data_IF_103700815334
#
_entry.id   IF_103700815334
#
_cell.length_a   1.000
_cell.length_b   1.000
_cell.length_c   1.000
_cell.angle_alpha   90.00
_cell.angle_beta   90.00
_cell.angle_gamma   90.00
#
_symmetry.space_group_name_H-M   'P 1'
#
loop_
_entity.id
_entity.type
_entity.pdbx_description
1 polymer ?
#
# COMPACT_ATOMS: atom_id res chain seq x y z
N UNK A 1 -27.21 16.72 -5.36
CA UNK A 1 -26.75 15.96 -3.82
C UNK A 1 -25.87 15.34 -4.25
N UNK A 2 -24.90 15.50 -3.57
CA UNK A 2 -23.88 14.46 -3.86
C UNK A 2 -23.73 13.22 -2.88
N UNK A 3 -24.21 12.29 -3.74
CA UNK A 3 -24.18 10.59 -2.99
C UNK A 3 -22.67 11.18 -2.20
N UNK A 4 -22.83 10.47 -1.43
CA UNK A 4 -21.71 10.91 -0.34
C UNK A 4 -21.49 9.28 0.54
N UNK A 5 -22.34 8.20 -0.04
CA UNK A 5 -21.68 6.81 0.28
C UNK A 5 -20.47 6.61 0.62
N UNK A 6 -20.62 6.16 1.64
CA UNK A 6 -19.30 5.46 2.55
C UNK A 6 -18.35 4.99 1.18
N UNK A 7 -17.76 5.52 0.84
CA UNK A 7 -16.01 5.73 -0.16
C UNK A 7 -15.54 4.23 1.10
N UNK A 8 -15.46 3.11 0.39
CA UNK A 8 -15.02 2.48 1.35
C UNK A 8 -13.26 2.22 1.05
N UNK A 9 -12.17 1.74 1.58
CA UNK A 9 -10.72 1.76 1.88
C UNK A 9 -10.39 0.05 0.68
N UNK A 10 -9.37 1.07 -0.34
CA UNK A 10 -8.91 -0.13 -1.12
C UNK A 10 -7.34 -0.32 -1.06
N UNK A 11 -6.87 -1.59 -1.16
CA UNK A 11 -5.59 -1.71 -1.06
C UNK A 11 -4.83 -1.69 -2.37
N UNK A 12 -3.84 -1.26 -2.39
CA UNK A 12 -3.27 -1.14 -3.74
C UNK A 12 -1.69 -1.98 -3.60
N UNK A 13 -1.25 -2.85 -4.73
CA UNK A 13 0.23 -3.00 -4.58
C UNK A 13 0.64 -2.59 -5.71
N UNK A 14 1.89 -1.96 -5.49
CA UNK A 14 2.70 -2.02 -6.70
C UNK A 14 3.75 -2.42 -6.77
N UNK A 15 3.99 -3.43 -7.51
CA UNK A 15 5.70 -4.68 -7.61
C UNK A 15 6.34 -4.20 -8.53
N UNK A 16 7.52 -4.29 -8.49
CA UNK A 16 8.41 -3.82 -9.60
C UNK A 16 8.92 -4.83 -9.86
N UNK A 17 9.06 -5.64 -10.86
CA UNK A 17 9.35 -6.98 -10.73
C UNK A 17 11.28 -6.83 -10.81
N UNK A 18 12.29 -7.85 -10.44
CA UNK A 18 13.62 -7.95 -10.28
C UNK A 18 14.08 -7.89 -11.91
N UNK A 19 14.94 -6.71 -12.20
CA UNK A 19 15.45 -6.28 -13.51
C UNK A 19 16.67 -6.82 -13.52
N UNK A 20 16.76 -7.47 -14.87
CA UNK A 20 17.94 -7.89 -15.43
C UNK A 20 18.42 -6.93 -15.97
N UNK A 21 20.10 -6.88 -16.27
CA UNK A 21 20.98 -5.98 -16.98
C UNK A 21 20.27 -6.39 -18.40
N UNK A 22 20.10 -4.80 -18.97
CA UNK A 22 19.64 -4.91 -20.44
C UNK A 22 18.49 -4.73 -20.20
N UNK A 23 17.18 -5.18 -19.61
CA UNK A 23 16.30 -5.04 -19.82
C UNK A 23 15.50 -3.70 -19.47
N UNK A 24 14.58 -2.97 -20.45
CA UNK A 24 13.84 -2.10 -20.41
C UNK A 24 12.81 -1.94 -19.07
N UNK A 25 13.00 -0.51 -17.94
CA UNK A 25 12.23 -0.51 -17.08
C UNK A 25 10.89 -0.05 -17.55
N UNK A 26 9.93 -0.27 -17.06
CA UNK A 26 8.43 -0.22 -17.53
C UNK A 26 7.49 0.07 -16.42
N UNK A 27 7.91 0.31 -15.09
CA UNK A 27 7.56 1.16 -13.86
C UNK A 27 6.70 -0.55 -13.39
N UNK A 28 6.64 -0.54 -11.65
CA UNK A 28 5.75 -0.98 -11.20
C UNK A 28 4.22 -1.60 -11.80
N UNK A 29 4.12 -2.99 -11.59
CA UNK A 29 2.62 -3.49 -11.62
C UNK A 29 1.80 -2.61 -10.47
N UNK A 30 0.48 -1.98 -11.13
CA UNK A 30 -0.46 -1.60 -10.00
C UNK A 30 -1.28 -2.33 -10.05
N UNK A 31 -1.94 -3.41 -8.76
CA UNK A 31 -2.80 -3.98 -8.43
C UNK A 31 -4.02 -3.79 -7.34
N UNK A 32 -5.52 -3.48 -7.77
CA UNK A 32 -6.14 -3.76 -6.87
C UNK A 32 -6.18 -5.35 -6.23
N UNK A 33 -5.97 -5.34 -4.48
CA UNK A 33 -5.60 -6.02 -4.00
C UNK A 33 -7.18 -6.63 -3.32
N UNK A 34 -7.87 -5.93 -2.88
CA UNK A 34 -9.49 -5.57 -2.07
C UNK A 34 -9.58 -4.71 -1.94
N UNK A 35 -10.99 -4.26 -1.94
CA UNK A 35 -11.94 -2.99 -1.09
C UNK A 35 -12.65 -3.70 0.01
N UNK A 36 -12.52 -2.76 1.19
CA UNK A 36 -13.14 -3.00 2.23
C UNK A 36 -13.96 -1.51 2.38
N UNK A 37 -15.34 -1.85 3.54
CA UNK A 37 -15.64 -0.57 4.27
C UNK A 37 -14.96 0.01 5.41
N UNK A 38 -14.24 -0.87 6.08
CA UNK A 38 -13.19 -0.20 6.99
C UNK A 38 -11.89 -0.45 7.03
N UNK A 39 -11.48 0.92 7.09
CA UNK A 39 -10.02 1.38 7.07
C UNK A 39 -9.11 0.28 7.75
N UNK A 40 -9.43 -0.35 9.29
CA UNK A 40 -9.10 -0.88 9.90
C UNK A 40 -8.36 -2.22 9.07
N UNK A 41 -9.47 -2.78 8.65
CA UNK A 41 -9.51 -4.13 8.19
C UNK A 41 -8.95 -4.17 6.79
N UNK A 42 -8.97 -3.00 6.27
CA UNK A 42 -8.31 -3.07 4.90
C UNK A 42 -6.35 -3.32 5.46
N UNK A 43 -5.57 -2.02 6.34
CA UNK A 43 -4.95 -2.03 6.93
C UNK A 43 -4.86 -3.63 7.71
N UNK A 44 -4.92 -4.19 8.51
CA UNK A 44 -4.83 -5.57 8.75
C UNK A 44 -4.86 -6.47 7.33
N UNK A 45 -5.26 -6.60 6.28
CA UNK A 45 -5.15 -7.10 4.75
C UNK A 45 -3.47 -6.78 4.20
N UNK A 46 -3.66 -5.67 4.21
CA UNK A 46 -2.30 -4.68 3.63
C UNK A 46 -0.99 -5.11 4.49
N UNK A 47 -0.86 -5.30 5.45
CA UNK A 47 -0.04 -5.56 6.27
C UNK A 47 0.52 -6.92 6.52
N UNK A 48 -0.63 -8.24 6.53
CA UNK A 48 -0.27 -9.40 6.38
C UNK A 48 0.35 -9.85 4.71
N UNK A 49 0.04 -9.23 3.67
CA UNK A 49 0.22 -9.28 2.28
C UNK A 49 1.99 -8.79 2.58
N UNK A 50 2.27 -7.69 3.06
CA UNK A 50 3.15 -6.82 3.12
C UNK A 50 4.41 -7.74 3.66
N UNK A 51 4.17 -8.35 5.23
CA UNK A 51 4.63 -9.15 6.08
C UNK A 51 5.00 -10.65 5.57
N UNK A 52 4.16 -11.27 4.51
CA UNK A 52 4.56 -12.53 3.87
C UNK A 52 4.97 -12.26 2.58
N UNK A 53 5.34 -10.95 1.73
CA UNK A 53 6.15 -10.73 0.89
C UNK A 53 7.47 -10.64 1.19
N UNK A 54 7.67 -9.92 2.58
CA UNK A 54 8.85 -9.70 3.56
C UNK A 54 9.79 -11.38 3.87
N UNK A 55 8.74 -11.96 4.16
CA UNK A 55 9.43 -13.16 4.47
C UNK A 55 9.76 -13.78 3.50
N UNK A 56 9.21 -13.67 2.42
CA UNK A 56 9.63 -14.49 0.87
C UNK A 56 10.88 -14.42 0.29
N UNK A 57 12.06 -13.68 1.44
CA UNK A 57 13.56 -13.02 0.82
C UNK A 57 13.54 -13.17 -0.64
N UNK A 58 12.30 -12.17 -1.27
CA UNK A 58 12.85 -11.63 -2.63
C UNK A 58 13.14 -10.31 -2.84
N UNK A 59 13.75 -10.22 -3.98
CA UNK A 59 14.48 -8.69 -4.36
C UNK A 59 13.43 -7.96 -4.88
N UNK A 60 12.31 -8.20 -4.90
CA UNK A 60 11.59 -7.58 -5.86
C UNK A 60 10.86 -6.49 -5.26
N UNK A 61 10.95 -5.25 -5.50
CA UNK A 61 10.69 -4.12 -5.12
C UNK A 61 8.92 -3.89 -5.01
N UNK A 62 8.48 -3.56 -3.53
CA UNK A 62 7.35 -3.79 -3.42
C UNK A 62 6.55 -2.88 -2.67
N UNK A 63 5.84 -2.04 -2.90
CA UNK A 63 4.70 -1.17 -2.02
C UNK A 63 3.77 -1.76 -1.95
N UNK A 64 2.75 -1.53 -0.55
CA UNK A 64 1.39 -1.44 -0.21
C UNK A 64 1.06 -0.34 0.11
N UNK A 65 -0.03 0.25 -0.18
CA UNK A 65 -0.96 1.14 0.08
C UNK A 65 -2.45 0.76 0.64
N UNK A 66 -3.17 1.67 1.22
CA UNK A 66 -4.23 1.66 1.90
C UNK A 66 -4.65 3.60 1.72
N UNK A 67 -6.13 3.23 0.85
CA UNK A 67 -6.43 4.87 0.82
C UNK A 67 -8.38 4.46 0.52
N UNK A 68 -8.62 5.66 0.98
CA UNK A 68 -10.38 5.88 0.64
C UNK A 68 -10.14 5.75 -1.09
N UNK A 69 -11.83 5.35 -1.65
CA UNK A 69 -11.88 5.00 -2.63
C UNK A 69 -11.73 6.46 -3.51
N UNK A 70 -11.31 6.58 -4.68
CA UNK A 70 -10.96 7.39 -5.53
C UNK A 70 -10.34 8.31 -5.07
N UNK A 71 -9.49 8.25 -3.56
CA UNK A 71 -8.61 9.36 -2.97
C UNK A 71 -7.31 8.96 -3.62
N UNK A 72 -6.37 10.10 -3.85
CA UNK A 72 -5.05 10.19 -4.70
C UNK A 72 -3.77 9.64 -3.37
N UNK A 73 -4.41 10.43 -2.25
CA UNK A 73 -3.34 10.15 -0.68
C UNK A 73 -3.47 9.01 -0.21
N UNK A 74 -2.33 7.97 0.15
CA UNK A 74 -2.37 7.01 0.96
C UNK A 74 -2.53 7.38 2.20
N UNK A 75 -3.63 6.66 3.31
CA UNK A 75 -3.51 6.77 4.16
C UNK A 75 -2.86 5.64 5.31
N UNK A 76 -2.36 4.90 4.70
CA UNK A 76 -0.83 3.78 5.36
C UNK A 76 -0.05 3.49 4.00
N UNK A 77 1.21 2.89 4.43
CA UNK A 77 2.20 2.83 3.43
C UNK A 77 3.32 1.61 3.99
N UNK A 78 3.39 1.03 3.53
CA UNK A 78 4.89 -0.17 4.12
C UNK A 78 5.44 -0.58 2.43
N UNK A 79 6.83 -0.81 2.80
CA UNK A 79 7.76 -0.85 1.74
C UNK A 79 8.43 -2.14 1.48
N UNK A 80 8.36 -2.96 0.98
CA UNK A 80 9.30 -4.57 1.17
C UNK A 80 10.77 -4.22 1.70
N UNK A 81 11.11 -3.29 1.96
CA UNK A 81 12.51 -3.13 1.86
C UNK A 81 12.74 -2.32 3.67
N UNK A 82 11.69 -2.33 3.95
CA UNK A 82 11.47 -1.66 5.44
C UNK A 82 11.28 -2.06 6.53
N UNK A 83 11.69 -1.95 7.47
CA UNK A 83 10.52 -3.25 8.43
C UNK A 83 9.52 -1.95 9.22
N UNK A 84 9.60 -0.93 8.76
CA UNK A 84 8.54 0.06 9.51
C UNK A 84 7.37 0.72 8.19
N UNK A 85 6.30 0.45 9.01
CA UNK A 85 5.06 1.42 8.38
C UNK A 85 5.21 2.83 8.28
N UNK A 86 3.94 3.55 7.85
CA UNK A 86 3.59 4.94 7.63
C UNK A 86 2.39 5.09 7.58
N UNK A 87 2.18 6.20 8.64
CA UNK A 87 0.47 6.42 8.57
C UNK A 87 0.30 7.84 8.24
N UNK A 88 -0.52 8.13 7.84
CA UNK A 88 -1.02 9.89 7.02
C UNK A 88 -1.45 10.13 8.60
N UNK A 89 -0.86 11.09 9.50
CA UNK A 89 -1.49 12.13 10.55
C UNK A 89 -2.50 13.06 9.59
N UNK A 90 -3.00 13.28 9.86
CA UNK A 90 -5.16 13.71 9.69
C UNK A 90 -4.64 15.24 9.69
N UNK A 91 -3.66 15.31 10.92
CA UNK A 91 -3.76 16.80 11.83
C UNK A 91 -2.64 17.89 10.81
N UNK A 92 -1.31 16.89 10.81
CA UNK A 92 -0.38 17.39 9.95
C UNK A 92 -0.11 17.17 8.28
N UNK A 93 -0.83 16.62 8.21
CA UNK A 93 -0.66 15.68 6.78
C UNK A 93 0.36 15.06 6.36
N UNK A 94 0.94 14.51 6.99
CA UNK A 94 2.18 13.56 7.30
C UNK A 94 1.96 12.83 7.11
N UNK A 95 3.08 11.52 6.39
CA UNK A 95 3.07 10.54 6.64
C UNK A 95 4.42 10.60 7.88
N UNK A 96 4.25 9.67 8.84
CA UNK A 96 4.61 9.48 9.99
C UNK A 96 4.86 7.86 10.10
N UNK A 97 6.24 7.84 10.08
CA UNK A 97 6.25 6.71 11.16
C UNK A 97 6.10 5.74 12.13
N UNK A 98 5.34 4.37 12.25
CA UNK A 98 4.89 3.73 13.09
C UNK A 98 5.76 2.28 13.10
N UNK A 99 6.13 1.83 14.13
CA UNK A 99 6.81 0.57 14.32
C UNK A 99 5.12 -0.70 14.75
N UNK A 100 5.27 -1.44 14.06
CA UNK A 100 4.10 -2.74 14.04
C UNK A 100 4.04 -3.51 15.20
#
# INVERSE_FOLDING_TARGET
MADTGDLGFEVIGFVEPDHKVGQRYTGPTETNLGTFEVEADAIAFARDAWKTHIARDRYEVAWWIVRAEGEQLARWIADSRSDVEKVLDLTTKQLVEVKP
#
